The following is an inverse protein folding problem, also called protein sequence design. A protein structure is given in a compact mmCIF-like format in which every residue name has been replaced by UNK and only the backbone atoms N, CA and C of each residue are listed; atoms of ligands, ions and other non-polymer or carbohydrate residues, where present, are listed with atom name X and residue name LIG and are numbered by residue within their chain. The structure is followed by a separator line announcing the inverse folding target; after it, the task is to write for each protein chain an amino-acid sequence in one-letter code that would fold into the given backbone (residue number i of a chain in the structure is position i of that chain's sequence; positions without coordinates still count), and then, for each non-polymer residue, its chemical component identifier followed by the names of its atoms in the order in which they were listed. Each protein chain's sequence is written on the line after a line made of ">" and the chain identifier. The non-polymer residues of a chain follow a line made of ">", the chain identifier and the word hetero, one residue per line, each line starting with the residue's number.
data_IF_657352845493
#
_entry.id   IF_657352845493
#
_cell.length_a   1.000
_cell.length_b   1.000
_cell.length_c   1.000
_cell.angle_alpha   90.00
_cell.angle_beta   90.00
_cell.angle_gamma   90.00
#
_symmetry.space_group_name_H-M   'P 1'
#
loop_
_entity.id
_entity.type
_entity.pdbx_description
1 polymer ?
#
# COMPACT_ATOMS: atom_id res chain seq x y z
N UNK A 1 39.37 5.46 -35.21
CA UNK A 1 38.45 4.17 -35.02
C UNK A 1 38.08 4.22 -33.78
N UNK A 2 37.81 4.76 -32.94
CA UNK A 2 37.35 4.72 -31.59
C UNK A 2 35.83 5.47 -31.14
N UNK A 3 34.92 5.14 -32.04
CA UNK A 3 33.71 6.12 -31.38
C UNK A 3 32.63 5.02 -31.43
N UNK A 4 32.70 3.89 -32.26
CA UNK A 4 31.41 2.83 -31.65
C UNK A 4 31.41 2.01 -29.99
N UNK A 5 32.64 2.14 -29.77
CA UNK A 5 33.26 0.98 -28.41
C UNK A 5 32.23 1.05 -27.64
N UNK A 6 32.15 2.71 -27.45
CA UNK A 6 31.27 3.69 -26.01
C UNK A 6 29.82 4.06 -26.41
N UNK A 7 29.43 4.26 -27.50
CA UNK A 7 27.87 4.11 -28.10
C UNK A 7 27.00 2.21 -27.49
N UNK A 8 27.63 1.57 -27.67
CA UNK A 8 27.03 0.29 -27.10
C UNK A 8 27.43 -0.04 -25.64
N UNK A 9 28.46 0.76 -24.97
CA UNK A 9 28.44 0.37 -23.60
C UNK A 9 27.51 1.15 -22.92
N UNK A 10 26.56 2.36 -23.27
CA UNK A 10 25.60 2.94 -23.18
C UNK A 10 24.25 1.97 -23.47
N UNK A 11 24.04 1.64 -24.33
CA UNK A 11 22.77 0.98 -25.15
C UNK A 11 22.46 -0.18 -24.18
N UNK A 12 23.26 -0.48 -23.85
CA UNK A 12 23.21 -2.46 -23.28
C UNK A 12 22.38 -1.85 -21.83
N UNK A 13 23.17 -1.35 -20.50
CA UNK A 13 23.06 -1.01 -19.42
C UNK A 13 21.01 -0.27 -19.66
N UNK A 14 21.28 0.36 -20.61
CA UNK A 14 20.09 1.51 -20.68
C UNK A 14 18.29 0.33 -20.90
N UNK A 15 19.14 -0.40 -22.35
CA UNK A 15 17.79 -1.84 -22.45
C UNK A 15 17.73 -2.80 -21.33
N UNK A 16 18.98 -2.78 -20.05
CA UNK A 16 18.77 -3.80 -19.14
C UNK A 16 17.82 -3.16 -18.34
N UNK A 17 18.37 -1.70 -17.82
CA UNK A 17 17.19 -0.62 -16.86
C UNK A 17 16.18 -0.96 -17.37
N UNK A 18 15.58 -0.61 -18.99
CA UNK A 18 14.38 -0.53 -19.56
C UNK A 18 13.63 -1.86 -19.13
N UNK A 19 14.26 -2.98 -19.41
CA UNK A 19 13.44 -4.48 -19.30
C UNK A 19 13.28 -4.91 -17.92
N UNK A 20 14.39 -4.37 -16.69
CA UNK A 20 14.09 -4.66 -15.40
C UNK A 20 13.07 -3.69 -14.84
N UNK A 21 13.09 -2.12 -15.30
CA UNK A 21 11.68 -1.71 -15.33
C UNK A 21 10.61 -2.26 -15.52
N UNK A 22 10.38 -2.82 -16.87
CA UNK A 22 9.19 -3.50 -17.15
C UNK A 22 9.02 -4.61 -16.14
N UNK A 23 9.96 -4.88 -16.21
CA UNK A 23 9.44 -6.63 -15.22
C UNK A 23 9.51 -6.53 -13.77
N UNK A 24 9.94 -5.12 -13.06
CA UNK A 24 10.01 -4.95 -11.54
C UNK A 24 9.07 -3.89 -11.41
N UNK A 25 8.62 -2.86 -12.66
CA UNK A 25 8.15 -1.85 -11.91
C UNK A 25 6.41 -1.34 -11.30
N UNK A 26 6.00 -2.70 -11.18
CA UNK A 26 4.94 -3.30 -10.31
C UNK A 26 5.64 -3.30 -8.58
N UNK A 27 6.72 -3.48 -8.47
CA UNK A 27 7.20 -3.46 -7.30
C UNK A 27 7.56 -2.19 -6.24
N UNK A 28 8.10 -0.90 -7.49
CA UNK A 28 8.34 -0.14 -7.58
C UNK A 28 7.41 0.96 -6.18
N UNK A 29 7.89 1.57 -4.91
CA UNK A 29 7.19 2.30 -4.23
C UNK A 29 6.41 3.42 -5.08
N UNK A 30 4.75 3.16 -5.05
CA UNK A 30 4.39 4.37 -5.32
C UNK A 30 4.32 5.62 -4.23
N UNK A 31 5.33 6.05 -4.08
CA UNK A 31 5.95 7.25 -2.67
C UNK A 31 4.73 8.62 -2.60
N UNK A 32 3.58 8.88 -4.18
CA UNK A 32 3.04 9.66 -3.37
C UNK A 32 1.73 9.41 -2.35
N UNK A 33 1.54 9.99 -1.18
CA UNK A 33 0.16 9.57 -0.70
C UNK A 33 -1.02 10.45 -1.23
N UNK A 34 -1.75 9.68 -1.98
CA UNK A 34 -2.91 10.31 -2.92
C UNK A 34 -3.88 10.98 -1.54
N UNK A 35 -3.76 10.54 -0.82
CA UNK A 35 -5.06 10.69 0.58
C UNK A 35 -4.55 11.94 1.17
N UNK A 36 -5.97 12.57 1.04
CA UNK A 36 -5.99 14.17 1.77
C UNK A 36 -6.19 13.84 3.06
N UNK A 37 -5.63 13.84 4.31
CA UNK A 37 -5.87 13.93 5.21
C UNK A 37 -7.28 14.72 5.72
N UNK A 38 -8.04 13.63 6.80
CA UNK A 38 -9.46 14.17 7.45
C UNK A 38 -9.20 15.39 8.09
N UNK A 39 -9.74 16.77 8.35
CA UNK A 39 -9.81 17.56 9.36
C UNK A 39 -10.48 17.24 10.48
N UNK A 40 -9.62 17.85 11.69
CA UNK A 40 -9.89 17.39 12.40
C UNK A 40 -11.76 17.49 12.91
N UNK A 41 -12.23 18.45 12.81
CA UNK A 41 -13.50 18.95 12.19
C UNK A 41 -14.50 17.88 11.55
N UNK A 42 -14.18 17.24 10.50
CA UNK A 42 -14.76 16.19 9.68
C UNK A 42 -15.03 14.87 10.26
N UNK A 43 -13.44 14.62 11.05
CA UNK A 43 -13.18 13.71 12.38
C UNK A 43 -14.58 13.50 13.27
N UNK A 44 -14.98 14.41 13.71
CA UNK A 44 -15.40 14.88 14.85
C UNK A 44 -17.05 14.75 14.68
N UNK A 45 -17.39 15.22 13.22
CA UNK A 45 -18.69 15.39 12.52
C UNK A 45 -18.91 13.47 12.42
N UNK A 46 -18.14 12.95 11.38
CA UNK A 46 -18.12 11.68 11.01
C UNK A 46 -17.95 10.56 12.93
N UNK A 47 -17.95 10.80 13.49
CA UNK A 47 -18.49 10.33 15.02
C UNK A 47 -19.45 10.33 15.85
N UNK A 48 -20.20 11.58 15.29
CA UNK A 48 -21.49 12.04 15.42
C UNK A 48 -21.91 11.24 14.85
N UNK A 49 -22.32 11.36 13.72
CA UNK A 49 -23.27 10.99 12.19
C UNK A 49 -23.08 10.02 11.79
N UNK A 50 -21.93 9.49 11.50
CA UNK A 50 -21.24 7.92 10.87
C UNK A 50 -20.00 7.64 11.93
N UNK A 51 -20.00 6.98 12.80
CA UNK A 51 -19.02 6.60 13.44
C UNK A 51 -18.44 5.31 12.71
N UNK A 52 -17.20 4.96 12.59
CA UNK A 52 -16.95 3.74 11.92
C UNK A 52 -17.02 2.57 12.83
N UNK A 53 -17.87 1.58 12.26
CA UNK A 53 -18.10 -0.18 12.93
C UNK A 53 -16.71 -0.71 12.16
N UNK A 54 -16.54 -1.04 11.10
CA UNK A 54 -15.20 -1.76 10.63
C UNK A 54 -14.16 -1.50 9.88
N UNK A 55 -13.08 -1.75 9.51
CA UNK A 55 -12.15 -2.11 8.26
C UNK A 55 -12.11 -3.17 7.52
N UNK A 56 -12.72 -3.08 6.00
CA UNK A 56 -12.03 -3.93 5.41
C UNK A 56 -11.03 -3.91 4.52
N UNK A 57 -9.98 -5.15 4.44
CA UNK A 57 -8.74 -5.16 3.81
C UNK A 57 -8.63 -6.23 2.71
N UNK A 58 -9.08 -5.51 1.68
CA UNK A 58 -8.58 -6.19 0.31
C UNK A 58 -7.38 -6.50 -0.08
N UNK A 59 -6.84 -7.63 0.46
CA UNK A 59 -5.02 -7.96 0.41
C UNK A 59 -5.14 -7.79 -0.87
N UNK A 60 -5.35 -8.84 -1.66
CA UNK A 60 -5.05 -8.68 -3.43
C UNK A 60 -5.21 -7.63 -4.29
N UNK A 61 -6.28 -6.85 -3.98
CA UNK A 61 -6.20 -5.62 -4.37
C UNK A 61 -5.51 -4.33 -3.89
N UNK A 62 -4.94 -4.48 -2.92
CA UNK A 62 -4.23 -3.69 -2.64
C UNK A 62 -4.67 -1.96 -1.84
N UNK A 63 -6.17 -2.54 -1.48
CA UNK A 63 -6.58 -1.28 -0.59
C UNK A 63 -7.81 -1.59 0.74
N UNK A 64 -7.86 -0.55 1.06
CA UNK A 64 -8.61 -0.68 2.74
C UNK A 64 -9.81 -0.06 2.58
N UNK A 65 -11.13 -0.43 2.86
CA UNK A 65 -12.16 0.48 3.73
C UNK A 65 -12.31 0.49 4.80
N UNK A 66 -12.57 2.21 5.56
CA UNK A 66 -13.36 2.20 6.75
C UNK A 66 -14.63 2.80 6.27
N UNK A 67 -15.63 1.72 6.81
CA UNK A 67 -16.92 1.48 6.96
C UNK A 67 -17.70 2.28 8.06
N UNK A 68 -19.07 2.50 7.89
CA UNK A 68 -19.86 2.54 9.18
C UNK A 68 -20.78 1.77 8.53
N UNK A 69 -21.21 0.73 9.04
CA UNK A 69 -21.87 -0.79 8.71
C UNK A 69 -21.58 -1.16 7.21
N UNK A 70 -22.34 -0.90 6.44
CA UNK A 70 -22.45 -1.50 5.09
C UNK A 70 -21.99 0.14 3.97
N UNK A 71 -22.36 1.02 4.94
CA UNK A 71 -21.62 2.12 3.79
C UNK A 71 -20.09 2.57 4.24
N UNK A 72 -19.32 2.68 2.61
CA UNK A 72 -17.51 2.81 2.66
C UNK A 72 -18.09 4.44 3.14
N UNK A 73 -17.32 4.81 4.24
CA UNK A 73 -16.54 6.43 4.78
C UNK A 73 -15.34 6.69 3.50
N UNK A 74 -14.63 5.94 3.63
CA UNK A 74 -13.42 5.94 2.54
C UNK A 74 -12.52 4.94 2.44
N UNK A 75 -11.98 5.25 1.38
CA UNK A 75 -11.22 4.04 0.51
C UNK A 75 -9.63 4.63 0.71
N UNK A 76 -8.81 3.61 1.20
CA UNK A 76 -7.64 4.13 0.62
C UNK A 76 -6.43 2.71 0.24
N UNK A 77 -5.54 3.48 -0.59
CA UNK A 77 -4.49 2.24 -1.08
C UNK A 77 -3.59 2.13 0.22
N UNK A 78 -3.07 0.44 0.23
CA UNK A 78 -2.09 0.28 1.23
C UNK A 78 -1.33 -0.64 0.35
N UNK A 79 -0.12 -0.76 1.43
CA UNK A 79 1.31 -1.30 0.98
C UNK A 79 0.97 -2.56 2.14
N UNK A 80 1.21 -3.83 1.65
CA UNK A 80 1.27 -4.85 2.36
C UNK A 80 2.85 -5.49 1.98
N UNK A 81 3.46 -6.15 2.61
CA UNK A 81 4.20 -7.33 2.38
C UNK A 81 4.54 -7.69 1.69
N UNK A 82 5.79 -8.22 1.22
CA UNK A 82 6.57 -8.59 0.04
C UNK A 82 5.56 -9.55 -1.06
N UNK A 83 4.89 -10.65 0.14
CA UNK A 83 4.20 -11.72 0.23
C UNK A 83 2.89 -12.04 0.41
N UNK A 84 1.62 -11.25 0.19
CA UNK A 84 0.42 -11.17 1.02
C UNK A 84 -0.47 -11.58 0.60
N UNK A 85 0.05 -13.14 -0.35
CA UNK A 85 -0.90 -14.08 -1.02
C UNK A 85 -1.31 -15.47 0.11
N UNK A 86 -2.13 -15.56 0.51
CA UNK A 86 -2.61 -16.64 1.66
C UNK A 86 -2.51 -16.23 2.55
N UNK A 87 -2.92 -17.03 3.69
CA UNK A 87 -2.76 -17.11 4.97
C UNK A 87 -1.45 -17.09 5.84
N UNK A 88 -0.81 -16.31 7.12
CA UNK A 88 0.34 -15.94 7.36
C UNK A 88 0.78 -17.79 8.22
N UNK A 89 1.46 -17.71 8.05
CA UNK A 89 2.23 -19.27 8.93
C UNK A 89 2.90 -18.83 9.72
N UNK A 90 4.19 -18.30 9.84
CA UNK A 90 5.48 -18.30 10.37
C UNK A 90 5.63 -16.76 10.61
N UNK A 91 6.21 -16.13 11.55
CA UNK A 91 7.14 -15.03 11.77
C UNK A 91 8.06 -15.18 10.01
N UNK A 92 8.09 -13.56 9.84
CA UNK A 92 8.65 -13.70 8.45
C UNK A 92 8.36 -13.66 7.16
N UNK A 93 7.38 -14.69 7.32
CA UNK A 93 6.82 -15.17 5.82
C UNK A 93 6.42 -14.16 4.71
N UNK A 94 6.27 -12.65 5.54
CA UNK A 94 5.83 -11.58 4.62
C UNK A 94 4.01 -11.31 4.58
N UNK A 95 3.42 -12.47 4.71
CA UNK A 95 1.98 -12.66 4.66
C UNK A 95 1.09 -11.71 5.63
N UNK A 96 0.27 -11.08 5.57
CA UNK A 96 -0.91 -10.37 6.78
C UNK A 96 -2.04 -11.56 7.05
N UNK A 97 -1.81 -11.92 8.14
CA UNK A 97 -3.21 -12.60 8.76
C UNK A 97 -4.67 -12.31 8.20
N UNK A 98 -5.52 -13.58 7.55
CA UNK A 98 -6.71 -13.51 6.96
C UNK A 98 -7.83 -13.75 7.93
N UNK A 99 -8.73 -13.16 8.32
CA UNK A 99 -9.48 -13.37 9.48
C UNK A 99 -11.00 -11.94 10.06
N UNK A 100 -11.16 -12.22 11.10
CA UNK A 100 -11.97 -10.76 11.57
C UNK A 100 -11.02 -11.23 12.93
N UNK A 101 -10.62 -9.43 12.98
CA UNK A 101 -9.54 -8.76 13.77
C UNK A 101 -10.37 -7.79 14.66
N UNK A 102 -10.02 -7.59 16.05
CA UNK A 102 -10.38 -6.70 16.94
C UNK A 102 -9.07 -5.63 16.93
N UNK A 103 -9.17 -3.99 16.93
CA UNK A 103 -8.20 -3.33 17.24
C UNK A 103 -8.31 -2.90 19.13
N UNK A 104 -7.66 -3.16 19.49
CA UNK A 104 -7.61 -3.25 20.83
C UNK A 104 -6.33 -2.06 21.58
N UNK A 105 -5.97 -1.65 20.54
CA UNK A 105 -4.60 0.08 20.52
C UNK A 105 -4.20 0.76 19.50
N UNK A 106 -3.81 1.88 19.92
CA UNK A 106 -3.27 2.77 18.86
C UNK A 106 -2.07 2.63 19.54
N UNK A 107 -0.94 3.44 18.68
CA UNK A 107 0.49 4.00 19.27
C UNK A 107 0.31 5.57 19.22
N UNK A 108 0.22 6.06 20.64
CA UNK A 108 -0.33 7.79 20.17
C UNK A 108 1.16 8.73 19.39
N UNK A 109 2.12 7.84 20.20
CA UNK A 109 3.52 8.36 19.32
C UNK A 109 3.99 8.00 17.79
N UNK A 110 2.84 7.45 16.96
CA UNK A 110 3.15 6.90 15.84
C UNK A 110 3.13 8.44 14.82
N UNK A 111 3.99 8.68 14.35
CA UNK A 111 4.57 9.70 13.58
C UNK A 111 4.12 9.80 11.97
N UNK A 112 2.43 9.07 11.65
CA UNK A 112 1.40 8.35 10.98
C UNK A 112 0.08 8.72 11.42
#
# INVERSE_FOLDING_TARGET
>A
MMKLRFVVGFIIPTLFSGLAFYHYGKFLPTFTPTHKPLSAQVIQQLNQTKPVTSIEVFKSQRFLQLKHQDEVIRSYPIRLGFNPIGHKQFEGDGKTPEGTYSIDWRNPKSAY
#
